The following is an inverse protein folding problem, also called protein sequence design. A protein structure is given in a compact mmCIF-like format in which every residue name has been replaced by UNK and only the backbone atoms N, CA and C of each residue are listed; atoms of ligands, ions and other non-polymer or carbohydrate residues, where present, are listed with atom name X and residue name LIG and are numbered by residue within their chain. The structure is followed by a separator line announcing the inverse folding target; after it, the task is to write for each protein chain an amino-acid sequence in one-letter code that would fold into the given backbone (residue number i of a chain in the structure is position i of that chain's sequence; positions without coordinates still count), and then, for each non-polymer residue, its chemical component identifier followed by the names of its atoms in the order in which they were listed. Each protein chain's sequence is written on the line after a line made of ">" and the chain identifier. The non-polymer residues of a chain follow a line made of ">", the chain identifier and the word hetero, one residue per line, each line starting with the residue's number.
data_IF_267280817356
#
_entry.id   IF_267280817356
#
_cell.length_a   1.000
_cell.length_b   1.000
_cell.length_c   1.000
_cell.angle_alpha   90.00
_cell.angle_beta   90.00
_cell.angle_gamma   90.00
#
_symmetry.space_group_name_H-M   'P 1'
#
loop_
_entity.id
_entity.type
_entity.pdbx_description
1 polymer ?
#
# COMPACT_ATOMS: atom_id res chain seq x y z
N UNK A 1 -31.14 20.48 15.65
CA UNK A 1 -30.34 19.98 14.28
C UNK A 1 -29.78 18.90 14.01
N UNK A 2 -30.32 18.45 13.02
CA UNK A 2 -30.32 17.10 13.45
C UNK A 2 -28.38 16.48 12.87
N UNK A 3 -28.25 15.55 12.88
CA UNK A 3 -26.70 14.87 12.20
C UNK A 3 -26.36 15.40 11.00
N UNK A 4 -27.49 14.97 10.44
CA UNK A 4 -27.46 15.56 8.95
C UNK A 4 -27.23 17.00 8.65
N UNK A 5 -28.12 17.58 9.41
CA UNK A 5 -27.97 19.14 9.54
C UNK A 5 -26.27 19.37 9.01
N UNK A 6 -25.75 19.23 10.16
CA UNK A 6 -24.67 19.21 10.97
C UNK A 6 -23.28 19.04 9.08
N UNK A 7 -23.53 17.64 8.00
CA UNK A 7 -22.79 17.80 7.12
C UNK A 7 -22.97 18.97 6.20
N UNK A 8 -24.20 19.43 5.96
CA UNK A 8 -24.83 20.29 5.22
C UNK A 8 -24.86 22.28 5.56
N UNK A 9 -24.41 22.57 6.61
CA UNK A 9 -24.24 23.48 7.20
C UNK A 9 -22.84 24.34 7.28
N UNK A 10 -23.23 26.05 6.66
CA UNK A 10 -22.33 26.96 6.51
C UNK A 10 -20.58 26.55 6.55
N UNK A 11 -19.72 26.67 5.87
CA UNK A 11 -18.36 26.72 6.19
C UNK A 11 -18.28 27.36 7.47
N UNK A 12 -17.42 26.42 7.99
CA UNK A 12 -16.27 26.64 9.44
C UNK A 12 -14.97 27.47 9.33
N UNK A 13 -14.88 28.69 9.60
CA UNK A 13 -13.13 28.99 10.01
C UNK A 13 -12.30 27.78 9.79
N UNK A 14 -12.53 26.77 10.30
CA UNK A 14 -11.48 26.17 10.10
C UNK A 14 -11.16 25.15 8.57
N UNK A 15 -12.82 25.39 7.93
CA UNK A 15 -12.93 24.97 6.35
C UNK A 15 -11.84 25.46 5.32
N UNK A 16 -11.99 27.13 5.56
CA UNK A 16 -11.02 28.17 5.18
C UNK A 16 -9.77 28.36 5.31
N UNK A 17 -9.10 27.70 5.92
CA UNK A 17 -7.46 27.10 6.65
C UNK A 17 -7.22 26.26 5.88
N UNK A 18 -7.84 24.82 5.93
CA UNK A 18 -7.62 23.46 5.08
C UNK A 18 -7.17 23.97 3.60
N UNK A 19 -8.26 24.83 2.89
CA UNK A 19 -8.27 25.26 1.49
C UNK A 19 -7.29 26.32 1.37
N UNK A 20 -7.03 27.39 1.96
CA UNK A 20 -5.76 27.86 1.94
C UNK A 20 -4.59 27.17 2.09
N UNK A 21 -4.37 26.65 2.61
CA UNK A 21 -3.06 25.54 2.90
C UNK A 21 -2.92 24.76 1.79
N UNK A 22 -4.25 23.79 1.17
CA UNK A 22 -4.37 23.21 0.12
C UNK A 22 -3.58 24.27 -1.40
N UNK A 23 -4.15 25.25 -1.39
CA UNK A 23 -3.66 25.68 -2.43
C UNK A 23 -2.45 26.13 -2.35
N UNK A 24 -2.26 26.72 -1.14
CA UNK A 24 -0.27 26.99 -1.09
C UNK A 24 0.44 25.35 -1.44
N UNK A 25 0.14 24.59 -1.32
CA UNK A 25 0.45 23.19 -1.46
C UNK A 25 0.53 23.04 -2.72
N UNK A 26 -0.35 23.51 -3.60
CA UNK A 26 -0.24 22.67 -5.44
C UNK A 26 0.24 23.36 -5.98
N UNK A 27 0.48 25.25 -5.78
CA UNK A 27 1.24 26.19 -5.85
C UNK A 27 2.68 26.10 -5.36
N UNK A 28 3.00 25.38 -4.60
CA UNK A 28 4.49 24.68 -3.82
C UNK A 28 4.98 23.49 -5.39
N UNK A 29 4.03 22.91 -5.49
CA UNK A 29 4.07 21.56 -6.19
C UNK A 29 4.41 21.82 -7.94
N UNK A 30 3.66 22.89 -8.28
CA UNK A 30 4.17 23.67 -9.24
C UNK A 30 5.39 24.47 -9.49
N UNK A 31 5.82 24.75 -8.74
CA UNK A 31 7.11 25.27 -8.55
C UNK A 31 8.26 24.12 -8.59
N UNK A 32 8.03 22.78 -7.79
CA UNK A 32 8.50 22.01 -7.90
C UNK A 32 8.76 21.40 -9.52
N UNK A 33 7.84 21.42 -9.84
CA UNK A 33 7.81 20.93 -11.39
C UNK A 33 8.42 21.46 -12.53
N UNK A 34 9.04 23.08 -11.46
CA UNK A 34 10.05 23.88 -12.68
C UNK A 34 9.13 25.17 -13.09
N UNK A 35 7.80 25.60 -12.66
CA UNK A 35 6.79 26.37 -13.19
C UNK A 35 7.58 27.90 -12.62
N UNK A 36 8.27 28.72 -13.43
CA UNK A 36 8.82 30.16 -12.82
C UNK A 36 7.77 31.16 -13.95
N UNK A 37 7.89 32.76 -12.73
CA UNK A 37 7.91 33.62 -13.62
C UNK A 37 6.23 33.78 -13.81
N UNK A 38 6.32 34.26 -14.84
CA UNK A 38 4.84 35.00 -15.37
C UNK A 38 3.94 33.45 -15.82
N UNK A 39 4.76 32.20 -15.88
CA UNK A 39 3.59 30.93 -15.68
C UNK A 39 3.20 30.29 -14.52
N UNK A 40 4.39 30.77 -13.45
CA UNK A 40 3.92 30.06 -12.32
C UNK A 40 2.72 30.87 -11.88
N UNK A 41 2.86 32.22 -11.80
CA UNK A 41 1.98 33.46 -11.44
C UNK A 41 0.76 32.84 -12.12
N UNK A 42 0.18 32.79 -13.62
CA UNK A 42 -1.05 31.79 -13.97
C UNK A 42 -1.37 30.99 -13.65
N UNK A 43 -0.73 30.05 -12.98
CA UNK A 43 -1.28 28.53 -12.68
C UNK A 43 -1.94 29.48 -10.86
N UNK A 44 -1.02 29.72 -10.34
CA UNK A 44 -1.16 30.26 -8.81
C UNK A 44 -2.56 30.87 -9.01
N UNK A 45 -2.84 31.77 -9.89
CA UNK A 45 -4.09 32.59 -10.00
C UNK A 45 -5.64 31.54 -10.74
N UNK A 46 -5.02 30.53 -11.27
CA UNK A 46 -6.38 29.62 -11.22
C UNK A 46 -6.22 28.48 -10.47
N UNK A 47 -5.41 27.97 -9.85
CA UNK A 47 -5.32 27.28 -8.39
C UNK A 47 -6.06 28.22 -7.30
N UNK A 48 -5.79 29.41 -7.09
CA UNK A 48 -6.46 30.43 -6.64
C UNK A 48 -8.03 30.73 -6.79
N UNK A 49 -8.38 30.86 -7.62
CA UNK A 49 -9.83 31.04 -8.87
C UNK A 49 -10.77 29.83 -8.35
N UNK A 50 -9.66 28.50 -8.62
CA UNK A 50 -10.38 27.44 -7.75
C UNK A 50 -10.28 27.07 -6.51
N UNK A 51 -9.53 27.66 -5.67
CA UNK A 51 -9.89 27.37 -4.40
C UNK A 51 -10.85 28.24 -3.82
N UNK A 52 -11.14 29.39 -4.47
CA UNK A 52 -12.33 30.69 -3.87
C UNK A 52 -13.51 30.05 -4.48
N UNK A 53 -13.66 29.51 -5.68
CA UNK A 53 -15.03 29.31 -6.58
C UNK A 53 -15.38 27.59 -5.02
N UNK A 54 -14.55 27.20 -4.88
CA UNK A 54 -14.61 25.90 -3.94
C UNK A 54 -15.01 26.38 -2.32
N UNK A 55 -14.58 27.57 -2.10
CA UNK A 55 -14.78 28.72 -0.78
C UNK A 55 -16.37 28.98 -0.92
N UNK A 56 -16.51 29.42 -1.90
CA UNK A 56 -18.05 29.62 -2.75
C UNK A 56 -18.65 29.04 -2.58
N UNK A 57 -18.80 27.95 -3.20
CA UNK A 57 -19.40 26.74 -3.09
C UNK A 57 -19.66 25.56 -1.65
N UNK A 58 -18.72 26.13 -0.97
CA UNK A 58 -19.05 24.94 0.44
C UNK A 58 -18.52 23.62 0.17
N UNK A 59 -17.54 23.10 -0.65
CA UNK A 59 -17.59 21.75 -0.68
C UNK A 59 -16.63 21.12 0.55
N UNK A 60 -17.14 19.82 0.87
CA UNK A 60 -16.94 19.15 2.51
C UNK A 60 -16.79 17.90 1.81
N UNK A 61 -15.50 17.04 1.82
CA UNK A 61 -15.18 15.83 1.94
C UNK A 61 -16.02 15.31 2.73
N UNK A 62 -16.45 13.95 2.70
CA UNK A 62 -17.08 13.08 3.22
C UNK A 62 -16.15 11.36 3.63
N UNK A 63 -16.27 11.80 5.18
CA UNK A 63 -15.69 11.00 6.01
C UNK A 63 -16.78 9.62 6.01
N UNK A 64 -16.10 8.26 6.68
CA UNK A 64 -17.00 7.43 7.23
C UNK A 64 -17.96 7.61 8.41
N UNK A 65 -17.87 8.43 9.38
CA UNK A 65 -18.65 9.04 9.72
C UNK A 65 -19.51 9.38 9.52
N UNK A 66 -19.70 10.41 8.18
CA UNK A 66 -20.53 10.80 7.70
C UNK A 66 -21.24 10.38 6.18
N UNK A 67 -20.69 9.13 6.52
CA UNK A 67 -21.18 8.03 5.12
C UNK A 67 -22.59 7.00 6.18
N UNK A 68 -21.78 6.91 7.48
CA UNK A 68 -23.31 6.53 8.01
C UNK A 68 -24.15 7.31 8.93
N UNK A 69 -24.49 8.52 9.16
CA UNK A 69 -25.00 9.32 9.12
C UNK A 69 -25.73 9.68 7.81
N UNK A 70 -25.69 9.34 6.48
CA UNK A 70 -26.20 9.23 5.18
C UNK A 70 -26.90 8.37 5.01
N UNK A 71 -26.87 7.52 5.36
CA UNK A 71 -27.18 6.01 5.51
C UNK A 71 -28.51 5.93 6.28
N UNK A 72 -28.07 6.26 7.61
CA UNK A 72 -29.24 5.98 8.64
C UNK A 72 -30.31 7.19 8.02
N UNK A 73 -29.77 8.60 7.44
CA UNK A 73 -31.07 9.35 7.09
C UNK A 73 -32.00 8.91 5.75
N UNK A 74 -31.00 8.03 5.05
CA UNK A 74 -31.83 7.22 3.14
C UNK A 74 -32.64 6.60 4.21
N UNK A 75 -32.14 5.64 5.21
CA UNK A 75 -33.48 4.63 5.93
C UNK A 75 -34.46 5.40 6.91
N UNK A 76 -34.11 6.15 6.84
CA UNK A 76 -35.40 6.83 7.67
C UNK A 76 -36.52 7.85 7.05
N UNK A 77 -35.73 8.30 5.88
CA UNK A 77 -36.82 8.51 4.92
C UNK A 77 -37.37 7.85 3.41
N UNK A 78 -37.00 6.28 3.78
CA UNK A 78 -37.39 5.93 2.61
C UNK A 78 -36.57 5.89 1.59
N UNK A 79 -35.46 6.62 1.40
CA UNK A 79 -34.98 6.93 0.14
C UNK A 79 -34.06 6.00 -0.44
N UNK A 80 -33.51 5.35 0.66
CA UNK A 80 -32.63 3.78 0.39
C UNK A 80 -32.93 3.04 -0.46
N UNK A 81 -34.57 2.87 -0.97
CA UNK A 81 -34.87 2.02 -2.06
C UNK A 81 -35.22 2.40 -3.27
N UNK A 82 -35.05 3.69 -3.51
CA UNK A 82 -35.06 4.26 -4.43
C UNK A 82 -33.78 3.79 -5.67
N UNK A 83 -32.48 3.39 -5.16
CA UNK A 83 -31.16 2.78 -5.66
C UNK A 83 -30.96 1.30 -5.46
N UNK A 84 -31.83 1.02 -6.71
CA UNK A 84 -32.32 -0.40 -6.90
C UNK A 84 -30.36 -0.28 -8.03
N UNK A 85 -30.04 -1.11 -7.73
CA UNK A 85 -28.87 -2.07 -8.91
C UNK A 85 -29.31 -2.64 -9.50
N UNK A 86 -28.49 -2.57 -11.12
CA UNK A 86 -28.85 -2.98 -12.32
C UNK A 86 -27.45 -3.88 -12.52
N UNK A 87 -27.77 -5.38 -13.07
CA UNK A 87 -26.41 -6.15 -13.48
C UNK A 87 -26.48 -5.59 -14.87
N UNK A 88 -24.99 -5.35 -15.26
CA UNK A 88 -24.32 -5.05 -17.09
C UNK A 88 -23.22 -5.45 -17.40
N UNK A 89 -23.55 -6.36 -18.30
CA UNK A 89 -23.04 -7.34 -18.82
C UNK A 89 -22.43 -6.77 -20.04
N UNK A 90 -21.15 -6.06 -19.64
CA UNK A 90 -20.79 -4.93 -21.10
C UNK A 90 -19.41 -5.95 -21.24
N UNK A 91 -19.46 -6.68 -22.33
CA UNK A 91 -18.22 -7.19 -23.25
C UNK A 91 -17.00 -6.64 -23.21
N UNK A 92 -16.98 -4.91 -23.16
CA UNK A 92 -16.26 -3.59 -23.41
C UNK A 92 -15.33 -4.00 -21.80
N UNK A 93 -15.55 -4.21 -20.67
CA UNK A 93 -15.04 -4.59 -19.89
C UNK A 93 -14.40 -5.90 -19.35
N UNK A 94 -14.44 -6.63 -20.07
CA UNK A 94 -13.38 -7.76 -19.74
C UNK A 94 -11.98 -8.09 -20.15
N UNK A 95 -11.31 -6.81 -20.17
CA UNK A 95 -10.29 -6.23 -20.69
C UNK A 95 -9.83 -6.02 -18.97
N UNK A 96 -10.61 -5.90 -17.90
CA UNK A 96 -10.13 -5.59 -16.39
C UNK A 96 -10.02 -6.64 -16.04
N UNK A 97 -8.29 -6.80 -15.76
CA UNK A 97 -8.23 -8.16 -14.78
C UNK A 97 -7.19 -7.60 -13.23
N UNK A 98 -7.90 -6.08 -12.95
CA UNK A 98 -7.30 -5.58 -12.20
C UNK A 98 -8.12 -5.26 -11.24
N UNK A 99 -8.64 -4.87 -9.72
CA UNK A 99 -8.85 -4.07 -8.73
C UNK A 99 -8.43 -2.15 -8.80
N UNK A 100 -7.29 -1.97 -9.62
CA UNK A 100 -7.12 -0.44 -10.03
C UNK A 100 -7.30 -0.37 -10.61
N UNK A 101 -7.93 -1.15 -12.22
CA UNK A 101 -8.28 -1.07 -13.53
C UNK A 101 -9.60 -0.71 -13.16
N UNK A 102 -10.30 -1.24 -12.48
CA UNK A 102 -11.52 -1.21 -12.16
C UNK A 102 -11.94 0.10 -11.42
N UNK A 103 -10.86 0.66 -10.47
CA UNK A 103 -11.27 1.68 -9.77
C UNK A 103 -10.83 3.23 -10.92
N UNK A 104 -10.14 2.91 -11.59
CA UNK A 104 -9.80 3.44 -12.93
C UNK A 104 -10.80 4.20 -13.73
N UNK A 105 -11.47 2.77 -14.45
CA UNK A 105 -12.30 2.65 -14.69
C UNK A 105 -13.59 3.62 -14.59
N UNK A 106 -13.99 3.10 -13.19
CA UNK A 106 -15.18 3.86 -12.29
C UNK A 106 -14.97 5.45 -12.01
N UNK A 107 -13.76 5.96 -12.06
CA UNK A 107 -13.63 7.10 -12.24
C UNK A 107 -13.90 7.95 -13.44
N UNK A 108 -13.98 7.58 -14.53
CA UNK A 108 -13.72 7.98 -15.75
C UNK A 108 -14.81 7.51 -16.70
N UNK A 109 -15.50 6.11 -16.07
CA UNK A 109 -17.17 6.25 -17.04
C UNK A 109 -18.38 6.84 -15.79
N UNK A 110 -19.22 6.99 -16.05
CA UNK A 110 -20.84 7.62 -15.42
C UNK A 110 -20.86 6.31 -14.56
N UNK A 111 -20.55 5.94 -13.95
CA UNK A 111 -21.15 4.53 -13.36
C UNK A 111 -22.49 4.50 -12.76
N UNK A 112 -22.64 5.69 -12.52
CA UNK A 112 -24.01 6.19 -11.43
C UNK A 112 -24.99 5.47 -12.53
N UNK A 113 -24.82 6.05 -13.45
CA UNK A 113 -26.72 5.98 -14.72
C UNK A 113 -26.09 4.00 -14.82
N UNK A 114 -24.69 3.84 -14.93
CA UNK A 114 -25.18 1.76 -15.47
C UNK A 114 -25.24 1.31 -14.45
N UNK A 115 -25.26 1.71 -13.09
CA UNK A 115 -24.95 1.24 -11.76
C UNK A 115 -26.94 1.12 -11.07
N UNK A 116 -27.39 2.42 -11.34
CA UNK A 116 -28.58 2.51 -10.14
C UNK A 116 -29.67 2.97 -11.30
N UNK A 117 -30.50 2.53 -11.52
CA UNK A 117 -31.98 2.31 -12.07
C UNK A 117 -32.32 3.75 -11.88
N UNK A 118 -32.35 4.20 -10.64
CA UNK A 118 -32.79 5.65 -10.43
C UNK A 118 -32.16 7.19 -11.10
N UNK A 119 -31.10 6.52 -11.57
CA UNK A 119 -29.83 7.29 -11.79
C UNK A 119 -29.47 7.38 -13.73
N UNK A 120 -30.46 6.43 -14.26
CA UNK A 120 -29.83 5.98 -15.32
C UNK A 120 -30.34 7.48 -16.01
N UNK A 121 -31.15 7.65 -16.23
CA UNK A 121 -31.74 8.61 -17.44
C UNK A 121 -31.60 9.85 -17.28
N UNK A 122 -30.65 10.04 -16.04
CA UNK A 122 -29.95 12.10 -15.69
C UNK A 122 -28.38 12.33 -16.64
N UNK A 123 -28.86 13.50 -16.96
CA UNK A 123 -27.97 14.06 -17.70
C UNK A 123 -27.10 14.45 -16.61
N UNK A 124 -25.32 14.50 -17.67
CA UNK A 124 -24.66 14.71 -16.62
C UNK A 124 -24.73 16.41 -16.32
N UNK A 125 -23.96 16.83 -15.89
CA UNK A 125 -24.39 18.47 -14.81
C UNK A 125 -25.75 19.12 -15.16
N UNK A 126 -26.84 18.22 -15.01
CA UNK A 126 -28.08 18.63 -14.74
C UNK A 126 -28.54 18.66 -13.58
N UNK A 127 -29.42 19.46 -12.69
CA UNK A 127 -29.48 19.54 -11.56
C UNK A 127 -30.80 18.69 -11.56
N UNK A 128 -30.92 18.06 -10.33
CA UNK A 128 -31.99 16.78 -10.05
C UNK A 128 -32.38 16.97 -8.56
N UNK A 129 -33.78 16.59 -8.65
CA UNK A 129 -33.73 16.51 -6.45
C UNK A 129 -33.25 14.75 -6.24
N UNK A 130 -32.44 15.65 -5.21
CA UNK A 130 -31.25 14.08 -4.45
C UNK A 130 -32.37 13.59 -3.86
N UNK A 131 -31.63 12.14 -4.64
CA UNK A 131 -32.24 10.82 -4.27
C UNK A 131 -31.50 10.38 -2.93
N UNK A 132 -30.62 11.03 -2.31
CA UNK A 132 -29.92 10.06 -1.06
C UNK A 132 -30.25 11.28 0.29
N UNK A 133 -30.68 12.85 0.10
CA UNK A 133 -31.11 13.56 1.27
C UNK A 133 -32.12 14.22 0.84
N UNK A 134 -33.44 14.41 1.71
CA UNK A 134 -34.55 15.37 1.48
C UNK A 134 -34.35 16.74 1.09
N UNK A 135 -34.81 17.22 0.56
CA UNK A 135 -34.57 18.80 0.42
C UNK A 135 -33.26 19.08 -0.31
N UNK A 136 -32.10 18.60 -0.64
CA UNK A 136 -31.32 18.58 -1.51
C UNK A 136 -31.60 18.87 -2.80
N UNK A 137 -30.60 19.42 -3.76
CA UNK A 137 -30.55 19.19 -5.03
C UNK A 137 -29.43 18.43 -5.20
N UNK A 138 -28.95 17.50 -6.56
CA UNK A 138 -28.09 16.52 -6.69
C UNK A 138 -28.06 17.11 -8.00
N UNK A 139 -26.60 16.49 -8.64
CA UNK A 139 -26.28 16.56 -10.31
C UNK A 139 -25.00 15.34 -9.98
N UNK A 140 -24.90 14.96 -11.52
CA UNK A 140 -23.84 13.92 -11.52
C UNK A 140 -22.48 14.92 -12.68
N UNK A 141 -21.49 15.32 -12.02
CA UNK A 141 -20.61 15.54 -13.19
C UNK A 141 -19.18 15.45 -12.79
N UNK A 142 -18.39 15.41 -13.61
CA UNK A 142 -16.56 15.32 -13.35
C UNK A 142 -15.90 16.67 -12.70
N UNK A 143 -15.27 15.92 -11.54
CA UNK A 143 -14.55 16.61 -10.94
C UNK A 143 -13.33 16.95 -11.44
N UNK A 144 -12.48 18.00 -10.62
CA UNK A 144 -11.15 18.18 -11.54
C UNK A 144 -10.11 16.41 -11.46
N UNK A 145 -9.30 16.50 -11.89
CA UNK A 145 -9.11 15.32 -13.09
C UNK A 145 -10.03 13.97 -13.01
N UNK A 146 -11.10 14.36 -14.05
CA UNK A 146 -11.63 13.40 -14.75
C UNK A 146 -12.82 12.58 -14.03
N UNK A 147 -12.57 12.48 -12.77
CA UNK A 147 -13.55 11.58 -11.99
C UNK A 147 -14.99 11.69 -11.41
N UNK A 148 -15.64 10.93 -12.26
CA UNK A 148 -17.15 11.12 -11.66
C UNK A 148 -17.52 11.29 -10.07
N UNK A 149 -18.58 12.12 -9.75
CA UNK A 149 -19.00 12.11 -8.65
C UNK A 149 -20.47 12.12 -8.72
N UNK A 150 -21.21 12.06 -8.06
CA UNK A 150 -22.62 12.46 -7.49
C UNK A 150 -23.05 13.55 -6.35
N UNK A 151 -23.01 13.94 -6.81
CA UNK A 151 -22.74 15.87 -5.61
C UNK A 151 -24.17 16.14 -5.34
N UNK A 152 -24.22 16.13 -3.84
CA UNK A 152 -25.67 16.73 -2.93
C UNK A 152 -25.26 18.19 -2.24
N UNK A 153 -26.25 18.73 -2.54
CA UNK A 153 -26.28 20.05 -2.21
C UNK A 153 -27.29 20.54 -0.92
N UNK A 154 -27.76 21.48 -0.37
CA UNK A 154 -28.38 22.12 0.82
C UNK A 154 -28.55 23.56 -0.02
N UNK A 155 -29.33 24.08 -0.05
CA UNK A 155 -29.89 25.76 -0.70
C UNK A 155 -29.03 26.05 0.28
N UNK A 156 -28.14 27.30 0.19
CA UNK A 156 -27.06 28.12 1.08
C UNK A 156 -26.14 27.42 1.81
N UNK A 157 -26.30 26.15 1.38
CA UNK A 157 -25.42 25.04 2.86
C UNK A 157 -23.71 24.45 1.60
N UNK A 158 -23.11 23.57 2.53
CA UNK A 158 -22.09 23.22 1.62
C UNK A 158 -22.77 21.82 0.71
N UNK A 159 -21.48 21.50 0.16
CA UNK A 159 -21.86 20.80 -1.30
C UNK A 159 -21.08 19.10 -1.03
N UNK A 160 -21.73 17.96 -0.99
CA UNK A 160 -20.89 16.95 -0.92
C UNK A 160 -20.41 16.01 -1.70
N UNK A 161 -19.15 15.20 -2.41
CA UNK A 161 -19.15 14.47 -3.65
C UNK A 161 -18.98 13.18 -3.23
N UNK A 162 -20.05 12.27 -3.79
CA UNK A 162 -19.61 10.99 -3.53
C UNK A 162 -19.27 9.99 -4.75
N UNK A 163 -18.09 9.38 -4.53
CA UNK A 163 -17.82 8.28 -5.91
C UNK A 163 -18.82 7.42 -5.78
N UNK A 164 -18.56 6.11 -7.00
CA UNK A 164 -19.78 5.38 -7.06
C UNK A 164 -19.20 4.61 -5.82
N UNK A 165 -18.20 3.73 -5.55
CA UNK A 165 -18.02 3.70 -4.15
C UNK A 165 -18.48 4.03 -2.98
N UNK A 166 -18.34 5.25 -2.67
CA UNK A 166 -18.65 5.60 -1.61
C UNK A 166 -20.55 5.87 -1.74
N UNK A 167 -21.25 5.56 -2.90
CA UNK A 167 -22.62 5.59 -2.34
C UNK A 167 -22.98 3.96 -2.73
N UNK A 168 -22.03 3.01 -2.99
CA UNK A 168 -22.41 1.44 -2.92
C UNK A 168 -22.37 1.07 -1.43
N UNK A 169 -21.34 1.84 -0.80
CA UNK A 169 -20.91 1.75 0.66
C UNK A 169 -22.13 1.77 1.61
N UNK A 170 -22.95 3.18 1.57
CA UNK A 170 -23.52 3.82 2.02
C UNK A 170 -24.68 2.84 1.58
N UNK A 171 -25.22 2.72 0.53
CA UNK A 171 -26.64 1.68 -0.18
C UNK A 171 -26.37 0.70 0.97
N UNK A 172 -24.83 -0.39 0.79
CA UNK A 172 -25.06 -1.69 1.48
C UNK A 172 -25.18 -1.43 2.62
N UNK A 173 -24.27 -0.79 3.06
CA UNK A 173 -24.42 -0.50 4.48
C UNK A 173 -23.10 -1.57 5.27
N UNK A 174 -22.43 -2.02 4.52
CA UNK A 174 -21.47 -3.06 4.87
C UNK A 174 -19.91 -1.89 5.64
N UNK A 175 -19.92 -2.29 6.56
CA UNK A 175 -18.26 -1.88 7.05
C UNK A 175 -17.85 -0.59 6.60
N UNK A 176 -18.47 0.62 6.63
CA UNK A 176 -19.08 1.96 6.25
C UNK A 176 -17.68 2.69 6.10
N UNK A 177 -17.04 3.21 5.51
CA UNK A 177 -15.94 4.11 6.08
C UNK A 177 -14.71 2.95 6.58
N UNK A 178 -14.84 2.03 6.46
CA UNK A 178 -13.79 1.19 6.79
C UNK A 178 -13.06 0.76 5.48
N UNK A 179 -12.15 -0.14 5.58
CA UNK A 179 -11.10 -0.72 4.40
C UNK A 179 -11.83 -1.91 3.90
N UNK A 180 -12.49 -2.53 4.91
CA UNK A 180 -13.12 -3.81 4.60
C UNK A 180 -14.38 -3.13 3.54
N UNK A 181 -15.22 -2.20 3.68
CA UNK A 181 -16.24 -1.72 3.17
C UNK A 181 -15.88 -1.05 1.83
N UNK A 182 -14.66 -0.56 1.73
CA UNK A 182 -14.21 0.16 0.23
C UNK A 182 -13.89 -1.17 -0.52
N UNK A 183 -13.10 -1.86 -0.06
CA UNK A 183 -13.35 -3.25 -0.61
C UNK A 183 -14.35 -4.01 -1.01
N UNK A 184 -15.49 -4.12 -0.37
CA UNK A 184 -17.08 -4.68 -0.52
C UNK A 184 -17.51 -4.32 -1.64
N UNK A 185 -17.25 -2.40 -1.60
CA UNK A 185 -18.03 -1.73 -3.15
C UNK A 185 -17.10 -2.13 -4.00
N UNK A 186 -16.45 -2.55 -4.49
CA UNK A 186 -15.29 -2.65 -5.36
C UNK A 186 -15.63 -4.27 -6.22
N UNK A 187 -15.71 -5.28 -4.98
CA UNK A 187 -16.10 -6.54 -5.38
C UNK A 187 -18.02 -6.67 -6.07
N UNK A 188 -18.73 -5.41 -5.01
CA UNK A 188 -19.63 -5.44 -6.08
C UNK A 188 -20.21 -4.75 -7.16
N UNK A 189 -19.07 -3.59 -7.29
CA UNK A 189 -18.93 -3.27 -8.50
C UNK A 189 -18.73 -4.47 -9.65
N UNK A 190 -17.84 -4.88 -9.23
CA UNK A 190 -16.77 -6.15 -10.20
C UNK A 190 -18.20 -7.08 -10.43
N UNK A 191 -18.75 -7.24 -9.78
CA UNK A 191 -20.01 -8.42 -9.93
C UNK A 191 -21.15 -7.90 -10.47
N UNK A 192 -21.11 -6.83 -10.42
CA UNK A 192 -22.33 -5.87 -11.41
C UNK A 192 -22.36 -5.51 -12.59
N UNK A 193 -20.77 -5.20 -13.06
CA UNK A 193 -20.26 -5.44 -14.47
C UNK A 193 -20.03 -6.96 -15.14
N UNK A 194 -20.06 -8.42 -14.23
CA UNK A 194 -19.78 -9.12 -14.49
C UNK A 194 -18.33 -9.53 -14.97
N UNK A 195 -17.35 -8.88 -13.82
CA UNK A 195 -16.35 -8.74 -14.03
C UNK A 195 -15.58 -9.88 -12.62
N UNK A 196 -14.82 -11.04 -13.38
CA UNK A 196 -14.52 -12.32 -12.76
C UNK A 196 -13.03 -12.32 -12.37
N UNK A 197 -12.52 -12.46 -11.29
CA UNK A 197 -11.02 -13.13 -11.19
C UNK A 197 -9.99 -11.82 -11.14
N UNK A 198 -10.57 -10.69 -10.98
CA UNK A 198 -9.55 -9.32 -10.47
C UNK A 198 -8.88 -9.79 -9.55
N UNK A 199 -7.41 -9.05 -10.25
CA UNK A 199 -6.09 -9.44 -9.20
C UNK A 199 -5.99 -8.12 -8.62
N UNK A 200 -5.22 -8.11 -7.25
CA UNK A 200 -4.47 -6.84 -6.82
C UNK A 200 -2.68 -6.40 -7.63
N UNK A 201 -3.14 -5.57 -8.54
CA UNK A 201 -2.16 -5.07 -8.93
C UNK A 201 -0.61 -4.42 -7.95
N UNK A 202 -0.69 -4.17 -7.08
CA UNK A 202 0.12 -4.33 -6.32
C UNK A 202 1.30 -5.79 -5.87
N UNK A 203 0.07 -6.71 -5.62
CA UNK A 203 0.56 -8.16 -5.60
C UNK A 203 1.07 -8.38 -6.79
N UNK A 204 0.65 -8.10 -7.96
CA UNK A 204 1.10 -8.63 -9.15
C UNK A 204 2.43 -7.70 -9.37
N UNK A 205 2.71 -6.19 -9.09
CA UNK A 205 3.68 -6.10 -9.32
C UNK A 205 4.99 -6.52 -8.33
N UNK A 206 4.88 -6.84 -7.14
CA UNK A 206 5.74 -7.17 -6.07
C UNK A 206 5.70 -9.00 -7.01
N UNK A 207 4.63 -9.38 -7.75
CA UNK A 207 5.31 -11.08 -8.06
C UNK A 207 6.42 -10.56 -8.99
N UNK A 208 6.05 -9.90 -10.24
CA UNK A 208 6.88 -9.35 -11.37
C UNK A 208 7.98 -8.83 -11.07
N UNK A 209 8.44 -8.29 -9.82
CA UNK A 209 9.59 -8.11 -9.18
C UNK A 209 10.66 -8.59 -8.96
N UNK A 210 9.93 -9.94 -8.21
CA UNK A 210 10.88 -11.56 -8.13
C UNK A 210 11.54 -11.94 -9.77
N UNK A 211 10.11 -12.33 -10.00
CA UNK A 211 10.17 -12.46 -11.21
C UNK A 211 11.85 -12.29 -12.41
N UNK A 212 11.32 -10.85 -12.32
CA UNK A 212 12.56 -10.35 -13.24
C UNK A 212 13.94 -9.68 -12.40
N UNK A 213 14.04 -10.26 -11.38
CA UNK A 213 14.99 -10.38 -10.24
C UNK A 213 15.91 -12.32 -10.91
N UNK A 214 14.92 -12.75 -10.43
CA UNK A 214 15.40 -14.48 -10.80
C UNK A 214 15.95 -14.55 -12.12
N UNK A 215 15.18 -13.32 -13.61
CA UNK A 215 15.41 -13.73 -15.08
C UNK A 215 16.91 -12.66 -14.92
N UNK A 216 17.09 -11.71 -14.74
CA UNK A 216 18.04 -11.15 -14.55
C UNK A 216 19.36 -11.84 -14.21
N UNK A 217 18.94 -12.64 -12.92
CA UNK A 217 20.39 -13.41 -12.28
C UNK A 217 20.86 -15.05 -13.35
N UNK A 218 19.34 -15.23 -14.26
CA UNK A 218 19.68 -16.31 -14.98
C UNK A 218 20.52 -16.57 -16.37
N UNK A 219 19.64 -15.37 -16.80
CA UNK A 219 19.57 -15.30 -18.59
C UNK A 219 20.85 -14.31 -19.23
N UNK A 220 21.33 -13.84 -18.29
CA UNK A 220 22.28 -12.33 -18.88
C UNK A 220 23.53 -12.69 -18.22
N UNK A 221 23.91 -13.50 -18.25
CA UNK A 221 25.41 -14.16 -18.15
C UNK A 221 26.94 -13.26 -18.33
N UNK A 222 26.50 -13.29 -19.91
CA UNK A 222 27.78 -12.32 -20.21
C UNK A 222 27.41 -10.85 -20.49
N UNK A 223 26.35 -10.48 -20.25
CA UNK A 223 25.98 -8.85 -19.89
C UNK A 223 26.07 -8.43 -18.91
N UNK A 224 25.32 -9.04 -17.80
CA UNK A 224 26.37 -8.70 -16.94
C UNK A 224 27.64 -9.18 -16.24
N UNK A 225 28.08 -9.97 -16.78
CA UNK A 225 29.62 -10.07 -16.53
C UNK A 225 30.49 -9.02 -17.50
N UNK A 226 30.42 -8.39 -17.94
CA UNK A 226 30.61 -7.35 -18.95
C UNK A 226 30.24 -6.18 -18.06
N UNK A 227 29.02 -5.56 -17.49
CA UNK A 227 28.62 -4.31 -17.21
C UNK A 227 29.13 -4.55 -15.60
N UNK A 228 28.38 -5.29 -15.27
CA UNK A 228 29.16 -5.46 -13.52
C UNK A 228 30.45 -6.78 -13.08
N UNK A 229 31.53 -6.57 -13.31
CA UNK A 229 32.75 -7.68 -13.37
C UNK A 229 32.79 -8.19 -12.29
N UNK A 230 32.88 -7.14 -11.35
CA UNK A 230 33.53 -7.47 -9.81
C UNK A 230 31.83 -7.84 -9.16
N UNK A 231 30.96 -7.84 -9.50
CA UNK A 231 29.69 -7.94 -8.89
C UNK A 231 29.44 -9.81 -9.42
N UNK A 232 29.61 -9.92 -10.56
CA UNK A 232 29.53 -11.20 -11.22
C UNK A 232 30.49 -12.30 -10.78
N UNK A 233 31.65 -11.88 -10.39
CA UNK A 233 32.71 -13.11 -10.12
C UNK A 233 32.44 -13.44 -8.22
N UNK A 234 31.99 -12.06 -7.75
CA UNK A 234 30.97 -12.48 -6.25
C UNK A 234 29.91 -13.28 -6.21
N UNK A 235 28.78 -12.85 -6.79
CA UNK A 235 27.38 -13.03 -6.75
C UNK A 235 27.82 -14.84 -7.41
N UNK A 236 28.48 -14.95 -8.56
CA UNK A 236 27.86 -16.86 -8.76
C UNK A 236 28.19 -17.88 -8.03
N UNK A 237 28.64 -17.44 -6.85
CA UNK A 237 28.80 -18.25 -6.02
C UNK A 237 27.90 -18.57 -4.58
N UNK A 238 26.71 -17.38 -5.22
CA UNK A 238 25.91 -17.19 -3.79
C UNK A 238 24.49 -16.85 -4.88
N UNK A 239 24.35 -17.56 -6.14
CA UNK A 239 22.93 -17.85 -6.83
C UNK A 239 22.18 -18.39 -6.14
N UNK A 240 21.90 -19.52 -5.97
CA UNK A 240 21.28 -20.09 -5.18
C UNK A 240 20.60 -20.01 -3.79
N UNK A 241 21.40 -18.82 -3.31
CA UNK A 241 20.79 -17.83 -1.99
C UNK A 241 20.22 -16.42 -2.69
N UNK A 242 20.59 -16.02 -3.74
CA UNK A 242 19.76 -14.77 -4.42
C UNK A 242 18.70 -15.42 -5.24
N UNK A 243 18.22 -17.05 -5.13
CA UNK A 243 17.28 -17.50 -5.86
C UNK A 243 16.33 -18.05 -4.71
N UNK A 244 16.97 -18.34 -3.67
CA UNK A 244 15.89 -18.46 -2.32
C UNK A 244 15.65 -17.24 -2.03
N UNK A 245 16.17 -16.22 -2.22
CA UNK A 245 15.54 -14.98 -1.45
C UNK A 245 14.60 -14.67 -2.58
N UNK A 246 14.65 -14.61 -4.05
CA UNK A 246 13.55 -14.15 -4.85
C UNK A 246 12.57 -14.87 -5.11
N UNK A 247 12.67 -16.58 -4.68
CA UNK A 247 11.67 -17.06 -4.94
C UNK A 247 10.22 -17.10 -4.39
N UNK A 248 9.17 -16.55 -4.82
CA UNK A 248 8.33 -16.06 -4.09
C UNK A 248 6.77 -16.14 -4.75
N UNK A 249 5.98 -17.17 -4.76
CA UNK A 249 4.37 -17.44 -5.53
C UNK A 249 4.08 -16.17 -5.00
N UNK A 250 3.47 -15.99 -6.39
CA UNK A 250 2.14 -14.71 -5.90
C UNK A 250 1.16 -14.99 -4.96
N UNK A 251 0.52 -16.04 -4.68
CA UNK A 251 -0.28 -16.45 -3.08
C UNK A 251 0.17 -15.76 -2.15
N UNK A 252 1.93 -16.08 -2.13
CA UNK A 252 2.62 -15.67 -0.73
C UNK A 252 2.39 -14.16 -0.75
N UNK A 253 2.84 -13.39 -2.01
CA UNK A 253 2.28 -11.93 -1.35
C UNK A 253 1.39 -11.20 -0.65
N UNK A 254 1.48 -10.91 0.16
CA UNK A 254 0.35 -10.18 1.27
C UNK A 254 0.65 -8.88 1.40
N UNK A 255 -0.20 -7.80 1.26
CA UNK A 255 -0.10 -6.02 1.64
C UNK A 255 0.22 -5.96 2.96
N UNK A 256 -0.51 -6.59 3.53
CA UNK A 256 -0.10 -6.90 5.23
C UNK A 256 1.20 -7.20 5.69
N UNK A 257 2.10 -7.51 4.98
CA UNK A 257 3.04 -8.10 4.57
C UNK A 257 4.09 -7.12 4.29
N UNK A 258 4.03 -5.78 3.77
CA UNK A 258 4.85 -4.54 3.10
C UNK A 258 5.43 -3.22 4.15
N UNK A 259 6.72 -2.96 3.61
CA UNK A 259 7.18 -1.78 4.38
C UNK A 259 7.75 -0.89 3.58
N UNK A 260 7.36 0.32 3.37
CA UNK A 260 7.58 1.43 2.44
C UNK A 260 6.87 0.78 1.12
N UNK A 261 5.61 0.04 0.79
CA UNK A 261 5.19 0.21 -0.50
C UNK A 261 6.13 -1.35 -1.06
N UNK A 262 6.91 -1.86 -0.51
CA UNK A 262 7.14 -3.31 -1.23
C UNK A 262 6.93 -4.78 0.21
N UNK A 263 7.16 -5.40 -0.51
CA UNK A 263 6.90 -6.70 0.18
C UNK A 263 8.25 -7.37 1.46
N UNK A 264 7.70 -7.41 2.09
CA UNK A 264 8.40 -8.10 3.17
C UNK A 264 8.23 -9.70 3.80
N UNK A 265 9.08 -10.13 3.64
CA UNK A 265 8.85 -11.76 4.15
C UNK A 265 9.92 -11.64 5.47
N UNK A 266 9.95 -12.74 6.22
CA UNK A 266 11.09 -13.82 7.48
C UNK A 266 11.53 -14.70 7.04
N UNK A 267 12.83 -15.24 7.56
CA UNK A 267 12.87 -16.25 7.10
C UNK A 267 14.34 -16.32 8.29
N UNK A 268 14.30 -17.51 8.81
CA UNK A 268 15.52 -18.07 9.73
C UNK A 268 16.49 -18.15 9.14
N UNK A 269 17.59 -17.88 9.51
CA UNK A 269 19.17 -18.66 9.21
C UNK A 269 19.20 -20.09 9.01
N UNK A 270 18.20 -20.68 9.74
CA UNK A 270 18.39 -22.02 10.10
C UNK A 270 17.46 -22.71 9.11
N UNK A 271 16.46 -21.98 8.67
CA UNK A 271 15.04 -22.39 7.70
C UNK A 271 15.82 -22.73 6.30
N UNK A 272 16.65 -21.72 6.07
CA UNK A 272 17.52 -21.41 4.44
C UNK A 272 18.80 -22.57 4.66
N UNK A 273 19.28 -22.84 6.09
CA UNK A 273 20.45 -23.79 6.30
C UNK A 273 19.59 -24.95 5.85
N UNK A 274 18.75 -25.44 6.54
CA UNK A 274 18.14 -26.68 5.69
C UNK A 274 17.40 -26.70 4.20
N UNK A 275 16.71 -25.92 3.88
CA UNK A 275 16.22 -25.34 2.56
C UNK A 275 17.47 -25.73 1.32
N UNK A 276 18.66 -25.01 1.77
CA UNK A 276 20.00 -25.44 0.78
C UNK A 276 21.11 -26.59 0.89
N UNK A 277 20.92 -26.78 1.81
CA UNK A 277 21.96 -27.86 2.82
C UNK A 277 23.37 -27.49 3.31
N UNK A 278 23.44 -26.25 3.35
CA UNK A 278 24.50 -25.23 4.28
C UNK A 278 24.85 -25.44 5.51
N UNK A 279 26.27 -24.72 5.72
CA UNK A 279 26.22 -24.73 7.24
C UNK A 279 25.99 -23.22 8.08
N UNK A 280 25.80 -23.50 8.87
CA UNK A 280 25.19 -22.03 9.52
C UNK A 280 25.48 -20.96 9.78
N UNK A 281 27.13 -21.51 9.76
CA UNK A 281 27.90 -19.92 9.55
C UNK A 281 28.15 -19.46 8.10
N UNK A 282 28.20 -20.31 7.14
CA UNK A 282 27.94 -20.17 5.90
C UNK A 282 26.39 -19.47 5.09
N UNK A 283 25.91 -20.10 5.59
CA UNK A 283 24.21 -19.41 5.40
C UNK A 283 24.56 -17.48 6.07
N UNK A 284 24.59 -17.59 7.29
CA UNK A 284 25.30 -16.27 8.07
C UNK A 284 25.63 -15.32 7.41
N UNK A 285 27.17 -15.53 6.67
CA UNK A 285 28.28 -14.87 5.87
C UNK A 285 27.42 -14.68 4.55
N UNK A 286 26.94 -15.53 3.86
CA UNK A 286 26.20 -15.50 2.64
C UNK A 286 24.99 -14.08 2.59
N UNK A 287 24.03 -14.45 3.54
CA UNK A 287 23.15 -13.31 3.79
C UNK A 287 23.87 -11.72 4.19
N UNK A 288 24.45 -11.63 5.66
CA UNK A 288 25.58 -10.92 5.17
C UNK A 288 26.10 -10.04 4.36
N UNK A 289 26.95 -11.00 3.30
CA UNK A 289 27.37 -10.41 1.80
C UNK A 289 26.78 -9.69 1.09
N UNK A 290 25.53 -10.43 1.10
CA UNK A 290 24.24 -10.16 -0.10
C UNK A 290 23.41 -8.77 0.39
N UNK A 291 23.34 -8.63 1.83
CA UNK A 291 22.80 -7.65 2.43
C UNK A 291 23.87 -6.21 2.07
N UNK A 292 25.46 -6.37 2.17
CA UNK A 292 26.12 -5.69 1.62
C UNK A 292 25.97 -5.44 0.50
N UNK A 293 25.96 -5.72 -0.52
CA UNK A 293 26.14 -5.50 -1.50
C UNK A 293 24.81 -5.31 -2.04
N UNK A 294 23.34 -4.91 -1.39
CA UNK A 294 22.28 -4.44 -1.41
C UNK A 294 21.39 -4.79 -2.02
N UNK A 295 21.80 -6.32 -2.73
CA UNK A 295 20.78 -7.38 -3.20
C UNK A 295 20.14 -7.94 -2.71
N UNK A 296 19.85 -7.86 -1.18
CA UNK A 296 18.68 -8.40 0.12
C UNK A 296 19.15 -7.21 1.00
N UNK A 297 18.12 -6.34 1.83
CA UNK A 297 17.96 -5.74 2.84
C UNK A 297 17.32 -5.89 3.91
N UNK A 298 18.03 -6.21 5.15
CA UNK A 298 17.01 -6.71 6.42
C UNK A 298 16.68 -5.24 7.22
N UNK A 299 15.55 -5.66 7.26
CA UNK A 299 14.71 -4.54 8.02
C UNK A 299 14.94 -4.15 9.32
N UNK A 300 15.34 -3.30 10.03
CA UNK A 300 15.57 -3.34 11.15
C UNK A 300 14.02 -3.56 12.44
N UNK A 301 13.88 -3.79 13.52
CA UNK A 301 12.60 -4.12 14.14
C UNK A 301 12.46 -3.01 14.60
N UNK A 302 12.92 -1.66 14.89
CA UNK A 302 12.70 -0.68 15.20
C UNK A 302 11.98 0.52 13.98
N UNK A 303 12.19 0.14 12.64
CA UNK A 303 11.63 0.57 11.58
C UNK A 303 10.50 -0.01 11.25
N UNK A 304 10.17 -1.39 11.91
CA UNK A 304 8.76 -2.32 11.26
C UNK A 304 8.01 -1.80 11.63
N UNK A 305 6.86 -1.50 10.98
CA UNK A 305 5.25 -1.40 10.81
C UNK A 305 4.95 -2.42 12.65
N UNK A 306 4.04 -1.96 12.99
CA UNK A 306 3.73 -2.32 14.92
C UNK A 306 3.00 -3.71 14.24
N UNK A 307 2.07 -4.24 13.44
CA UNK A 307 1.94 -5.62 13.69
C UNK A 307 2.44 -6.44 13.08
N UNK A 308 3.75 -6.19 12.50
CA UNK A 308 5.04 -7.30 11.37
C UNK A 308 5.82 -7.42 13.00
N UNK A 309 5.67 -5.91 13.69
CA UNK A 309 6.47 -6.50 14.90
C UNK A 309 5.67 -7.14 16.07
N UNK A 310 4.74 -7.07 16.00
CA UNK A 310 3.71 -7.68 16.99
C UNK A 310 3.66 -9.12 16.70
N UNK A 311 3.83 -10.06 14.88
CA UNK A 311 3.90 -11.15 14.73
C UNK A 311 5.78 -11.47 15.28
N UNK A 312 6.63 -10.72 14.96
CA UNK A 312 7.41 -11.27 15.32
C UNK A 312 7.91 -11.54 17.30
N UNK A 313 7.10 -10.79 17.87
CA UNK A 313 6.66 -10.97 19.38
C UNK A 313 6.18 -12.19 19.68
N UNK A 314 5.06 -12.65 19.16
CA UNK A 314 4.26 -13.68 19.14
C UNK A 314 5.11 -15.02 18.84
N UNK A 315 5.83 -14.88 17.69
CA UNK A 315 6.46 -15.89 17.32
C UNK A 315 8.15 -16.33 18.71
N UNK A 316 8.16 -14.71 18.61
CA UNK A 316 9.27 -15.34 19.63
C UNK A 316 9.05 -15.67 21.29
N UNK A 317 7.83 -15.02 21.60
CA UNK A 317 6.98 -16.34 22.85
C UNK A 317 6.39 -17.23 22.49
N UNK A 318 6.21 -18.08 21.48
CA UNK A 318 5.69 -18.93 21.13
C UNK A 318 7.65 -20.26 21.39
N UNK A 319 8.61 -19.94 20.53
CA UNK A 319 9.87 -20.47 20.79
C UNK A 319 10.01 -20.35 21.95
N UNK A 320 10.04 -19.61 23.06
CA UNK A 320 10.56 -19.54 24.32
C UNK A 320 9.55 -20.54 24.86
N UNK A 321 8.60 -20.55 24.91
CA UNK A 321 7.41 -21.43 25.59
C UNK A 321 7.71 -22.51 25.05
N UNK A 322 8.58 -23.24 23.64
CA UNK A 322 9.23 -24.47 23.27
C UNK A 322 10.73 -24.47 23.89
N UNK A 323 11.40 -23.77 24.68
CA UNK A 323 12.47 -23.81 25.35
C UNK A 323 13.71 -23.34 24.94
N UNK A 324 13.17 -22.02 23.70
CA UNK A 324 14.47 -21.42 23.35
C UNK A 324 14.93 -20.29 24.19
N UNK A 325 16.02 -20.53 24.42
CA UNK A 325 16.78 -19.54 25.27
C UNK A 325 17.47 -18.65 24.97
N UNK A 326 17.01 -18.12 23.61
CA UNK A 326 18.45 -16.69 22.96
C UNK A 326 17.87 -15.70 22.68
N UNK A 327 16.66 -15.30 22.80
CA UNK A 327 15.53 -13.77 22.89
C UNK A 327 15.40 -13.33 21.31
N UNK A 328 15.97 -14.39 20.35
CA UNK A 328 16.46 -13.41 19.65
C UNK A 328 15.10 -13.48 18.39
N UNK A 329 14.62 -12.44 17.72
CA UNK A 329 13.95 -12.24 16.77
C UNK A 329 13.72 -12.74 15.73
N UNK A 330 12.81 -12.51 14.77
CA UNK A 330 13.03 -13.05 13.61
C UNK A 330 13.40 -11.92 12.93
N UNK A 331 14.10 -12.24 11.51
CA UNK A 331 14.47 -10.99 10.77
C UNK A 331 13.62 -10.99 9.70
N UNK A 332 13.29 -10.15 9.54
CA UNK A 332 12.76 -9.42 7.75
C UNK A 332 13.41 -9.21 6.68
N UNK A 333 13.07 -9.14 5.48
CA UNK A 333 14.28 -8.95 4.72
C UNK A 333 12.92 -8.50 3.26
N UNK A 334 13.49 -7.74 2.64
CA UNK A 334 12.60 -6.95 1.47
C UNK A 334 13.84 -7.56 0.00
N UNK A 335 13.93 -7.59 -0.84
CA UNK A 335 14.68 -8.13 -2.22
C UNK A 335 14.38 -6.80 -2.93
N UNK A 336 15.06 -5.54 -3.24
CA UNK A 336 14.80 -4.31 -4.08
C UNK A 336 15.01 -5.01 -5.54
N UNK A 337 14.13 -4.24 -6.79
CA UNK A 337 14.75 -4.68 -7.87
C UNK A 337 15.51 -4.63 -8.22
N UNK A 338 16.50 -5.67 -9.34
CA UNK A 338 17.33 -5.64 -9.63
C UNK A 338 17.42 -4.72 -10.97
N UNK A 339 17.45 -3.10 -10.93
CA UNK A 339 17.19 -2.41 -11.79
C UNK A 339 19.02 -2.02 -11.96
N UNK A 340 19.34 -1.44 -13.19
CA UNK A 340 20.45 -1.14 -13.13
C UNK A 340 21.34 -0.07 -11.99
N UNK A 341 20.34 0.95 -11.54
CA UNK A 341 21.16 1.75 -10.55
C UNK A 341 21.51 0.42 -9.40
N UNK A 342 20.44 -0.07 -8.70
CA UNK A 342 20.79 -1.06 -8.07
C UNK A 342 22.08 -1.88 -8.53
N UNK A 343 22.17 -2.47 -9.28
CA UNK A 343 23.29 -3.43 -9.63
C UNK A 343 24.82 -2.54 -9.92
N UNK A 344 24.35 -1.26 -9.98
CA UNK A 344 25.70 -0.05 -10.27
C UNK A 344 26.11 -0.11 -8.98
N UNK A 345 25.20 0.28 -8.11
CA UNK A 345 25.64 0.42 -6.14
C UNK A 345 26.11 -1.07 -6.06
N UNK A 346 25.67 -2.08 -6.21
CA UNK A 346 26.37 -3.53 -5.74
C UNK A 346 27.68 -4.00 -6.23
N UNK A 347 27.63 -3.29 -7.92
CA UNK A 347 29.37 -3.64 -8.68
C UNK A 347 30.46 -2.43 -7.51
N UNK A 348 29.54 -1.20 -7.47
CA UNK A 348 30.60 -0.03 -6.54
C UNK A 348 31.45 -0.99 -5.24
N UNK A 349 29.97 -1.81 -4.86
CA UNK A 349 30.62 -2.26 -3.48
C UNK A 349 31.19 -3.66 -3.51
N UNK A 350 30.80 -4.12 -4.54
CA UNK A 350 31.84 -5.59 -5.22
C UNK A 350 33.05 -4.78 -4.98
N UNK A 351 33.64 -3.96 -5.89
CA UNK A 351 34.86 -3.57 -6.91
C UNK A 351 35.50 -3.08 -5.13
N UNK A 352 34.60 -2.16 -4.00
CA UNK A 352 35.35 -2.34 -2.61
C UNK A 352 35.83 -3.21 -2.07
N UNK A 353 34.80 -4.58 -2.21
CA UNK A 353 35.75 -5.49 -1.49
C UNK A 353 36.64 -6.44 -2.03
N UNK A 354 36.96 -5.86 -3.26
CA UNK A 354 38.13 -6.61 -4.12
C UNK A 354 38.78 -6.03 -3.89
N UNK A 355 38.96 -4.42 -3.79
CA UNK A 355 40.38 -3.14 -3.44
C UNK A 355 40.57 -3.61 -1.99
N UNK A 356 39.81 -3.59 -1.10
CA UNK A 356 40.21 -4.01 -0.01
C UNK A 356 41.01 -4.88 0.93
N UNK A 357 40.74 -6.13 -0.52
CA UNK A 357 41.58 -7.29 -0.01
C UNK A 357 40.53 -8.59 1.07
N UNK A 358 39.27 -7.83 0.90
CA UNK A 358 38.07 -8.37 1.87
C UNK A 358 37.78 -9.71 1.44
N UNK A 359 38.15 -10.88 1.99
CA UNK A 359 37.62 -12.13 1.69
C UNK A 359 36.37 -12.43 1.94
N UNK A 360 35.71 -13.47 1.69
CA UNK A 360 34.30 -13.67 2.07
C UNK A 360 34.26 -14.27 3.41
N UNK A 361 35.10 -14.95 3.82
CA UNK A 361 35.65 -15.07 5.41
C UNK A 361 35.95 -14.16 6.13
N UNK A 362 35.92 -12.58 6.11
CA UNK A 362 36.30 -12.16 6.50
C UNK A 362 35.20 -10.64 6.49
N UNK A 363 33.80 -10.97 6.38
CA UNK A 363 32.54 -10.73 6.41
C UNK A 363 32.22 -10.45 7.75
N UNK A 364 32.43 -9.70 8.39
CA UNK A 364 32.53 -9.71 10.21
C UNK A 364 32.30 -8.26 9.92
N UNK A 365 31.79 -7.51 11.09
CA UNK A 365 31.13 -6.02 11.71
C UNK A 365 31.99 -5.44 11.77
N UNK A 366 33.61 -5.66 12.49
CA UNK A 366 34.30 -4.55 12.50
C UNK A 366 35.24 -4.43 11.48
N UNK A 367 35.28 -5.45 10.27
CA UNK A 367 36.08 -5.08 9.13
C UNK A 367 34.85 -4.37 8.06
N UNK A 368 33.56 -4.45 7.94
CA UNK A 368 33.03 -3.98 7.09
C UNK A 368 32.75 -2.72 7.95
N UNK A 369 32.76 -2.38 9.10
CA UNK A 369 33.26 -1.11 9.66
C UNK A 369 34.03 0.11 9.30
N UNK A 370 34.98 -0.87 8.94
CA UNK A 370 36.43 -0.49 8.92
C UNK A 370 36.31 -0.15 7.41
N UNK A 371 36.25 -0.40 6.37
CA UNK A 371 36.35 -0.22 5.02
C UNK A 371 34.81 0.55 4.50
N UNK A 372 33.71 0.12 5.21
CA UNK A 372 32.37 1.14 4.62
C UNK A 372 31.71 1.58 5.51
N UNK A 373 32.47 1.83 6.90
CA UNK A 373 31.86 2.66 7.53
C UNK A 373 30.90 2.34 8.82
N UNK A 374 30.26 2.83 9.99
CA UNK A 374 29.31 2.61 10.93
C UNK A 374 28.03 1.81 10.26
N UNK A 375 27.85 3.13 9.63
CA UNK A 375 26.39 3.08 8.68
C UNK A 375 25.76 2.18 7.93
N UNK A 376 26.99 1.54 7.26
CA UNK A 376 26.30 0.13 6.45
C UNK A 376 26.90 -0.86 7.09
N UNK A 377 27.73 -1.27 8.13
CA UNK A 377 28.20 -2.27 8.98
C UNK A 377 26.42 -2.23 10.36
N UNK A 378 25.76 -1.24 10.66
CA UNK A 378 24.33 -1.68 11.21
C UNK A 378 23.45 -1.81 10.07
N UNK A 379 23.60 -1.59 8.68
CA UNK A 379 22.72 -1.66 8.01
C UNK A 379 22.77 -3.75 8.30
N UNK A 380 23.89 -3.54 7.99
CA UNK A 380 24.52 -5.52 7.57
C UNK A 380 24.02 -6.14 8.82
N UNK A 381 24.62 -5.49 9.84
CA UNK A 381 24.48 -6.69 11.23
C UNK A 381 23.74 -6.01 12.19
N UNK A 382 22.40 -6.02 12.37
CA UNK A 382 21.55 -5.44 12.64
C UNK A 382 21.45 -6.00 14.48
N UNK A 383 21.71 -4.78 14.95
CA UNK A 383 22.16 -4.93 16.78
C UNK A 383 21.21 -5.75 17.32
N UNK A 384 21.69 -7.03 18.16
CA UNK A 384 20.65 -7.76 18.60
C UNK A 384 19.21 -7.14 19.54
N UNK A 385 18.55 -6.94 18.65
CA UNK A 385 17.48 -6.82 20.18
C UNK A 385 16.92 -7.23 21.36
N UNK A 386 17.30 -7.42 22.08
CA UNK A 386 16.91 -8.65 23.10
C UNK A 386 15.57 -7.86 23.56
N UNK A 387 14.28 -8.60 23.75
CA UNK A 387 13.78 -8.31 24.85
C UNK A 387 13.61 -7.96 26.12
N UNK A 388 13.61 -7.18 26.73
CA UNK A 388 14.33 -7.33 28.16
C UNK A 388 13.25 -7.75 29.03
N UNK A 389 13.89 -9.02 29.96
CA UNK A 389 13.15 -9.74 30.80
C UNK A 389 12.43 -8.89 31.52
N UNK A 390 11.07 -8.43 31.75
CA UNK A 390 10.13 -7.84 32.85
C UNK A 390 9.81 -9.17 33.29
N UNK A 391 10.07 -9.16 34.64
CA UNK A 391 9.30 -9.77 35.70
C UNK A 391 8.01 -9.07 36.05
N UNK A 392 7.41 -9.84 36.08
CA UNK A 392 5.82 -9.85 36.78
C UNK A 392 5.04 -8.22 36.39
N UNK A 393 4.14 -8.77 35.07
CA UNK A 393 2.86 -8.63 35.71
C UNK A 393 1.97 -8.96 34.90
N UNK A 394 0.96 -9.64 35.30
CA UNK A 394 -0.44 -9.93 34.85
C UNK A 394 -1.44 -8.97 34.75
N UNK A 395 -1.47 -8.84 33.40
CA UNK A 395 -2.50 -8.14 33.00
C UNK A 395 -3.32 -8.73 31.77
N UNK A 396 -4.01 -9.77 31.27
CA UNK A 396 -4.50 -10.41 30.16
C UNK A 396 -5.42 -9.95 29.35
N UNK A 397 -5.38 -8.88 28.63
CA UNK A 397 -6.20 -8.96 27.24
C UNK A 397 -6.55 -10.02 26.52
N UNK A 398 -7.04 -10.77 27.07
CA UNK A 398 -8.05 -11.42 26.02
C UNK A 398 -8.29 -11.32 24.68
N UNK A 399 -7.92 -10.71 23.97
CA UNK A 399 -8.60 -10.63 22.55
C UNK A 399 -8.71 -12.07 21.63
N UNK A 400 -10.01 -12.40 22.06
CA UNK A 400 -10.63 -13.86 21.18
C UNK A 400 -9.20 -14.33 19.95
N UNK A 401 -9.26 -15.12 20.25
CA UNK A 401 -8.44 -16.17 19.06
C UNK A 401 -8.97 -16.61 18.16
N UNK A 402 -10.38 -15.66 17.89
CA UNK A 402 -11.15 -17.16 16.58
C UNK A 402 -11.30 -15.55 15.35
N UNK A 403 -10.64 -15.09 15.46
CA UNK A 403 -10.61 -13.82 14.26
C UNK A 403 -9.64 -13.53 13.62
N UNK A 404 -8.59 -14.80 13.67
CA UNK A 404 -7.14 -14.31 12.89
C UNK A 404 -6.94 -15.82 12.47
N UNK A 405 -7.11 -16.17 10.85
CA UNK A 405 -7.31 -17.46 10.17
C UNK A 405 -5.67 -17.57 9.73
N UNK A 406 -4.95 -16.77 10.48
CA UNK A 406 -3.52 -17.22 10.16
C UNK A 406 -2.53 -17.27 10.90
N UNK A 407 -2.56 -18.06 11.98
CA UNK A 407 -2.20 -18.05 13.47
C UNK A 407 -1.35 -19.66 13.69
N UNK A 408 -2.76 -20.21 12.93
CA UNK A 408 -2.26 -21.91 13.13
C UNK A 408 -1.69 -22.51 12.55
N UNK A 409 -0.99 -21.75 11.20
CA UNK A 409 -0.59 -22.49 10.13
C UNK A 409 0.81 -22.13 9.50
N UNK A 410 1.82 -21.23 11.01
CA UNK A 410 2.76 -20.43 10.46
C UNK A 410 3.95 -22.09 11.09
N UNK A 411 3.56 -22.53 11.95
CA UNK A 411 4.85 -23.66 11.99
C UNK A 411 4.86 -24.71 10.73
N UNK A 412 3.74 -24.75 9.89
CA UNK A 412 3.98 -25.32 8.44
C UNK A 412 3.47 -24.28 6.92
N UNK A 413 3.40 -23.24 7.22
CA UNK A 413 3.56 -22.88 5.54
C UNK A 413 5.13 -23.11 4.84
N UNK A 414 4.91 -24.19 3.69
CA UNK A 414 6.15 -23.46 2.96
C UNK A 414 5.39 -22.09 2.01
N UNK A 415 6.43 -21.29 2.49
CA UNK A 415 6.97 -20.53 1.18
C UNK A 415 8.06 -21.48 0.49
#
# INVERSE_FOLDING_TARGET
>A
MTDIDRIFNTVTRRQKAVVINRVRKMVDEKRQEGLMGRQLSKAAFHIKKIGERRMEEGYVKVKGRDKIVLREHAIDTGRLNQFVKTQHRLQLYKLIGTTQKLVDLANRVNMFEIVFENLKCIQENTYFPCQLVQNNFAWISKHEKDVYRYYSKRDGGNTIGLSIFDLIEIIDGVNIGEKAGFRHAQEELARLLDLEGLRDEWKINQWEKYQNNLQALRDNNQKFEREFPSLYKLVQKYLTYLEYFNTHEEEGIFRSFSYREEHVFFTSTNRIKEKLGKSQSTVTRSVNLLTLLGMIEKIPHNQLPSHLLEISNRILERRINKGYKGGKRITFYQVPKYTKQTLDSAEDIATKVHESGMWESQIKREKVEKVFGKEIADRVFLSDYHVPKNKSDTVGVRLNDDDNPYIEKFDDIPF
#
